data_IF_183824635704
#
_entry.id   IF_183824635704
#
_cell.length_a   1.000
_cell.length_b   1.000
_cell.length_c   1.000
_cell.angle_alpha   90.00
_cell.angle_beta   90.00
_cell.angle_gamma   90.00
#
_symmetry.space_group_name_H-M   'P 1'
#
loop_
_entity.id
_entity.type
_entity.pdbx_description
1 polymer ?
#
# COMPACT_ATOMS: atom_id res chain seq x y z
N UNK A 1 28.02 33.96 42.33
CA UNK A 1 26.84 33.17 42.96
C UNK A 1 25.26 33.59 42.96
N UNK A 2 24.19 32.31 41.78
CA UNK A 2 22.79 32.12 42.36
C UNK A 2 22.60 32.78 40.76
N UNK A 3 21.65 32.41 40.44
CA UNK A 3 20.83 31.48 40.00
C UNK A 3 20.76 31.15 38.45
N UNK A 4 21.08 29.19 38.33
CA UNK A 4 20.54 28.70 37.38
C UNK A 4 18.53 29.20 37.19
N UNK A 5 18.60 28.95 35.61
CA UNK A 5 16.99 28.83 35.85
C UNK A 5 16.71 27.54 34.11
N UNK A 6 16.51 26.81 34.05
CA UNK A 6 16.77 26.23 32.43
C UNK A 6 14.84 26.80 32.10
N UNK A 7 14.81 27.38 31.07
CA UNK A 7 13.28 27.26 30.00
C UNK A 7 13.31 25.67 29.94
N UNK A 8 12.01 25.04 30.35
CA UNK A 8 11.46 24.12 30.45
C UNK A 8 11.07 24.03 28.93
N UNK A 9 11.36 22.42 28.37
CA UNK A 9 11.53 21.80 27.10
C UNK A 9 9.69 21.38 27.62
N UNK A 10 8.95 22.23 26.81
CA UNK A 10 7.56 21.95 26.63
C UNK A 10 6.92 20.56 25.61
N UNK A 11 7.64 19.37 25.68
CA UNK A 11 7.29 18.38 24.92
C UNK A 11 6.05 18.20 24.66
N UNK A 12 5.20 18.81 23.66
CA UNK A 12 4.17 18.53 23.18
C UNK A 12 3.85 17.24 22.98
N UNK A 13 3.43 16.22 23.84
CA UNK A 13 3.32 15.21 23.53
C UNK A 13 1.45 14.64 22.81
N UNK A 14 1.52 15.07 21.61
CA UNK A 14 0.33 14.91 20.76
C UNK A 14 0.74 13.04 20.80
N UNK A 15 -0.10 12.78 21.87
CA UNK A 15 -0.87 11.47 21.80
C UNK A 15 -2.25 11.39 20.92
N UNK A 16 -1.56 11.57 19.54
CA UNK A 16 -2.54 11.14 18.81
C UNK A 16 -2.90 10.01 19.13
N UNK A 17 -4.12 9.50 19.61
CA UNK A 17 -4.84 8.13 19.82
C UNK A 17 -5.41 7.83 18.03
N UNK A 18 -3.97 6.92 17.32
CA UNK A 18 -4.15 6.55 16.51
C UNK A 18 -5.17 5.37 17.09
N UNK A 19 -6.59 5.35 17.25
CA UNK A 19 -7.16 4.25 17.21
C UNK A 19 -7.03 3.03 15.97
N UNK A 20 -6.49 1.77 16.47
CA UNK A 20 -5.87 1.32 15.85
C UNK A 20 -7.23 0.68 15.62
N UNK A 21 -7.86 1.28 14.36
CA UNK A 21 -8.76 0.43 13.45
C UNK A 21 -8.17 -0.91 13.55
N UNK A 22 -8.80 -2.30 14.34
CA UNK A 22 -8.24 -3.68 13.69
C UNK A 22 -8.67 -3.73 12.57
N UNK A 23 -8.27 -3.44 11.58
CA UNK A 23 -8.26 -3.62 10.28
C UNK A 23 -8.28 -4.97 9.80
N UNK A 24 -9.66 -5.99 10.45
CA UNK A 24 -9.60 -6.88 9.85
C UNK A 24 -9.46 -7.12 8.52
N UNK A 25 -8.41 -8.12 8.19
CA UNK A 25 -8.14 -8.32 6.16
C UNK A 25 -8.97 -8.23 5.13
N UNK A 26 -8.99 -7.78 4.59
CA UNK A 26 -10.38 -7.64 3.34
C UNK A 26 -9.88 -8.07 2.52
N UNK A 27 -11.04 -8.73 1.59
CA UNK A 27 -10.36 -8.89 0.19
C UNK A 27 -10.19 -8.16 -0.65
N UNK A 28 -9.50 -7.85 -1.63
CA UNK A 28 -9.25 -6.46 -2.47
C UNK A 28 -9.20 -7.04 -4.05
N UNK A 29 -9.95 -6.92 -4.98
CA UNK A 29 -9.12 -7.28 -6.27
C UNK A 29 -8.64 -6.39 -7.25
N UNK A 30 -7.12 -7.11 -7.49
CA UNK A 30 -6.81 -6.20 -8.54
C UNK A 30 -6.48 -6.49 -9.84
N UNK A 31 -7.01 -5.46 -10.78
CA UNK A 31 -6.87 -6.27 -12.32
C UNK A 31 -5.73 -5.60 -13.01
N UNK A 32 -5.59 -6.95 -13.80
CA UNK A 32 -4.32 -5.82 -14.90
C UNK A 32 -4.91 -6.26 -16.51
N UNK A 33 -4.66 -5.72 -17.23
CA UNK A 33 -4.29 -6.19 -18.78
C UNK A 33 -2.86 -6.54 -19.62
N UNK A 34 -2.82 -7.95 -20.11
CA UNK A 34 -1.95 -8.38 -21.13
C UNK A 34 -2.11 -9.03 -21.97
N UNK A 35 -0.83 -8.33 -23.28
CA UNK A 35 -1.46 -9.08 -24.45
C UNK A 35 -0.68 -10.65 -24.58
N UNK A 36 -1.76 -11.50 -24.93
CA UNK A 36 -0.86 -12.61 -25.13
C UNK A 36 -1.56 -13.28 -26.27
N UNK A 37 -0.36 -13.34 -27.53
CA UNK A 37 -0.80 -13.43 -29.08
C UNK A 37 -1.29 -12.08 -29.66
N UNK A 38 -0.92 -11.29 -29.21
CA UNK A 38 -1.79 -10.06 -29.75
C UNK A 38 -3.27 -9.65 -29.34
N UNK A 39 -3.43 -10.31 -28.58
CA UNK A 39 -5.29 -10.65 -27.97
C UNK A 39 -4.98 -9.84 -26.62
N UNK A 40 -5.73 -8.45 -25.76
CA UNK A 40 -5.78 -8.21 -25.23
C UNK A 40 -6.69 -8.95 -23.77
N UNK A 41 -5.61 -9.78 -22.99
CA UNK A 41 -6.70 -10.29 -21.61
C UNK A 41 -6.61 -9.63 -20.59
N UNK A 42 -7.62 -9.70 -19.65
CA UNK A 42 -7.71 -9.37 -18.55
C UNK A 42 -7.75 -10.60 -17.24
N UNK A 43 -6.77 -10.02 -16.78
CA UNK A 43 -6.40 -11.03 -15.43
C UNK A 43 -7.19 -10.22 -14.21
N UNK A 44 -7.02 -10.97 -12.71
CA UNK A 44 -7.17 -10.61 -11.45
C UNK A 44 -6.49 -11.30 -10.26
N UNK A 45 -5.92 -10.60 -9.69
CA UNK A 45 -5.57 -11.29 -8.49
C UNK A 45 -5.62 -10.75 -6.90
N UNK A 46 -6.47 -11.47 -6.18
CA UNK A 46 -6.85 -11.46 -4.89
C UNK A 46 -6.52 -11.23 -3.70
N UNK A 47 -6.17 -10.26 -3.02
CA UNK A 47 -5.13 -9.68 -2.19
C UNK A 47 -6.22 -10.09 -1.01
N UNK A 48 -6.00 -10.35 0.36
CA UNK A 48 -6.35 -10.23 1.53
C UNK A 48 -5.44 -9.64 2.72
N UNK A 49 -5.98 -8.07 2.39
CA UNK A 49 -5.10 -6.92 2.97
C UNK A 49 -5.63 -5.91 3.93
N UNK A 50 -5.22 -5.70 5.03
CA UNK A 50 -6.03 -4.77 5.99
C UNK A 50 -6.26 -3.65 5.42
N UNK A 51 -5.49 -2.84 4.35
CA UNK A 51 -6.18 -1.57 3.51
C UNK A 51 -6.10 -2.02 2.43
N UNK A 52 -6.54 -0.81 1.16
CA UNK A 52 -6.53 -0.93 -0.51
C UNK A 52 -5.05 -0.81 -0.71
N UNK A 53 -4.29 0.08 0.21
CA UNK A 53 -3.15 0.88 -0.26
C UNK A 53 -1.85 -0.36 -0.16
N UNK A 54 -2.42 -1.35 0.84
CA UNK A 54 -1.65 -2.71 1.20
C UNK A 54 -1.92 -3.49 0.05
N UNK A 55 -2.72 -3.94 -0.59
CA UNK A 55 -2.82 -4.45 -1.47
C UNK A 55 -2.31 -3.91 -3.30
N UNK A 56 -2.45 -2.21 -3.16
CA UNK A 56 -1.80 -1.80 -4.51
C UNK A 56 -0.85 -2.04 -4.36
N UNK A 57 -0.10 -1.71 -3.23
CA UNK A 57 1.44 -1.98 -3.17
C UNK A 57 2.08 -3.18 -3.26
N UNK A 58 1.30 -3.96 -3.14
CA UNK A 58 1.91 -5.49 -3.56
C UNK A 58 1.49 -5.91 -4.69
N UNK A 59 0.31 -5.40 -5.58
CA UNK A 59 0.21 -5.45 -6.93
C UNK A 59 0.97 -4.84 -7.96
N UNK A 60 1.54 -3.57 -7.63
CA UNK A 60 2.55 -2.81 -8.22
C UNK A 60 3.99 -4.05 -7.99
N UNK A 61 4.26 -4.41 -7.08
CA UNK A 61 5.20 -5.46 -7.28
C UNK A 61 5.47 -6.54 -7.99
N UNK A 62 4.40 -6.89 -7.78
CA UNK A 62 3.61 -8.04 -8.37
C UNK A 62 3.97 -7.66 -10.41
N UNK A 63 2.85 -6.58 -10.87
CA UNK A 63 3.39 -6.00 -12.11
C UNK A 63 4.48 -6.05 -12.71
N UNK A 64 5.65 -5.29 -11.59
CA UNK A 64 7.12 -5.30 -12.11
C UNK A 64 7.76 -6.62 -12.45
N UNK A 65 7.00 -7.83 -11.68
CA UNK A 65 7.71 -8.80 -11.42
C UNK A 65 7.20 -9.34 -13.27
N UNK A 66 6.56 -9.54 -13.21
CA UNK A 66 5.72 -9.61 -14.14
C UNK A 66 6.59 -8.99 -16.13
N UNK A 67 6.89 -7.69 -14.96
CA UNK A 67 7.64 -6.75 -16.68
C UNK A 67 9.04 -7.60 -16.79
N UNK A 68 9.59 -7.77 -15.36
CA UNK A 68 10.83 -8.33 -15.34
C UNK A 68 10.83 -9.57 -16.41
N UNK A 69 9.63 -10.32 -15.88
CA UNK A 69 9.51 -11.84 -17.21
C UNK A 69 9.10 -11.28 -18.06
N UNK A 70 9.22 -10.18 -19.25
CA UNK A 70 9.12 -10.06 -20.08
C UNK A 70 7.78 -9.62 -21.18
N UNK A 71 6.94 -9.32 -19.51
CA UNK A 71 5.50 -9.45 -20.21
C UNK A 71 5.17 -7.85 -19.87
N UNK A 72 4.22 -7.56 -20.53
CA UNK A 72 3.70 -5.80 -20.55
C UNK A 72 2.34 -5.38 -20.00
N UNK A 73 2.10 -5.75 -19.06
CA UNK A 73 1.00 -5.85 -18.12
C UNK A 73 0.47 -4.29 -18.02
N UNK A 74 -0.37 -3.95 -18.18
CA UNK A 74 -1.23 -2.66 -17.79
C UNK A 74 -1.88 -2.78 -16.51
N UNK A 75 -1.77 -2.08 -15.86
CA UNK A 75 -2.58 -1.51 -14.56
C UNK A 75 -3.94 -1.00 -14.86
N UNK A 76 -5.15 -1.29 -14.17
CA UNK A 76 -6.41 -1.57 -14.82
C UNK A 76 -7.31 -0.93 -13.02
N UNK A 77 -6.25 -1.31 -11.65
CA UNK A 77 -6.84 -0.70 -10.52
C UNK A 77 -7.09 -1.76 -9.65
N UNK A 78 -7.36 -1.48 -7.83
CA UNK A 78 -7.99 -2.13 -7.36
C UNK A 78 -9.03 -2.15 -6.83
N UNK A 79 -9.82 -2.67 -6.61
CA UNK A 79 -11.59 -2.52 -5.55
C UNK A 79 -11.47 -2.97 -4.61
#
# INVERSE_FOLDING_TARGET
MKLFTPIWLTALLLSGNAGTASAGNTYYLCSYEIHEGGTPVVRRVEYYEPTLQAAQRKFEAFLRDLQAQGKAPRNLGCR
#
